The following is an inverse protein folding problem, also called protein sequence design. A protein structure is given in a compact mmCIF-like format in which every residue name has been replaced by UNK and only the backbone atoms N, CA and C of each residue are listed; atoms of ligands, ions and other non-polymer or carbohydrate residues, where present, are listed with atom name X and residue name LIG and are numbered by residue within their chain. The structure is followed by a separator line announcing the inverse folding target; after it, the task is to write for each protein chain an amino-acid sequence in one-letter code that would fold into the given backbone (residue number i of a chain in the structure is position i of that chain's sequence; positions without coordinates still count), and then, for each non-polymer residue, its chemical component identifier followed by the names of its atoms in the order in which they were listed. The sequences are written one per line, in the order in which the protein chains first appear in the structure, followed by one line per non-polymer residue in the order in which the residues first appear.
data_IF_342172823771
#
_entry.id   IF_342172823771
#
_cell.length_a   1.000
_cell.length_b   1.000
_cell.length_c   1.000
_cell.angle_alpha   90.00
_cell.angle_beta   90.00
_cell.angle_gamma   90.00
#
_symmetry.space_group_name_H-M   'P 1'
#
loop_
_entity.id
_entity.type
_entity.pdbx_description
1 polymer ?
#
# COMPACT_ATOMS: atom_id res chain seq x y z
N UNK A 1 9.52 2.76 -14.04
CA UNK A 1 10.94 2.53 -14.43
C UNK A 1 11.83 2.94 -13.24
N UNK A 2 12.88 2.10 -12.91
CA UNK A 2 13.85 2.19 -12.03
C UNK A 2 14.46 3.78 -12.16
N UNK A 3 14.27 4.70 -11.31
CA UNK A 3 15.26 5.59 -11.87
C UNK A 3 16.47 6.32 -10.71
N UNK A 4 16.75 5.70 -10.03
CA UNK A 4 18.18 5.42 -8.70
C UNK A 4 18.55 4.06 -8.23
N UNK A 5 19.54 3.95 -8.21
CA UNK A 5 20.39 3.22 -8.02
C UNK A 5 20.40 2.43 -6.24
N UNK A 6 19.74 1.79 -5.44
CA UNK A 6 19.24 1.70 -4.14
C UNK A 6 20.07 0.74 -3.42
N UNK A 7 21.42 0.19 -4.39
CA UNK A 7 22.32 -0.97 -3.51
C UNK A 7 23.02 -0.64 -2.80
N UNK A 8 23.59 0.44 -2.17
CA UNK A 8 24.30 0.41 -1.34
C UNK A 8 23.85 0.60 0.03
N UNK A 9 22.30 1.06 0.25
CA UNK A 9 21.49 1.53 1.04
C UNK A 9 20.47 -0.11 0.95
N UNK A 10 20.26 -0.65 -0.21
CA UNK A 10 19.82 -2.37 0.00
C UNK A 10 21.13 -3.27 0.65
N UNK A 11 22.18 -3.02 0.41
CA UNK A 11 23.61 -3.64 1.07
C UNK A 11 23.54 -3.25 2.63
N UNK A 12 23.54 -1.73 3.23
CA UNK A 12 23.37 -2.02 4.39
C UNK A 12 22.31 -2.35 5.17
N UNK A 13 20.87 -2.53 5.07
CA UNK A 13 19.74 -3.08 5.18
C UNK A 13 19.72 -4.40 5.22
N UNK A 14 20.38 -5.09 4.50
CA UNK A 14 21.14 -6.42 4.42
C UNK A 14 22.19 -6.92 5.41
N UNK A 15 22.68 -6.08 5.94
CA UNK A 15 23.64 -6.19 7.17
C UNK A 15 22.61 -6.07 8.76
N UNK A 16 23.06 -7.39 9.04
CA UNK A 16 22.41 -7.20 10.44
C UNK A 16 23.32 -5.80 11.48
N UNK A 17 24.79 -5.83 11.39
CA UNK A 17 25.21 -5.05 12.26
C UNK A 17 24.80 -3.53 11.84
N UNK A 18 23.91 -3.43 11.09
CA UNK A 18 22.92 -1.60 11.04
C UNK A 18 21.93 -1.60 11.95
N UNK A 19 21.29 -2.87 12.43
CA UNK A 19 20.14 -3.06 13.78
C UNK A 19 21.07 -3.32 14.60
N UNK A 20 22.29 -3.65 14.96
CA UNK A 20 23.32 -3.91 16.52
C UNK A 20 23.24 -5.34 16.67
N UNK A 21 23.08 -5.87 16.16
CA UNK A 21 22.99 -7.07 16.46
C UNK A 21 23.56 -8.56 14.98
N UNK A 22 23.09 -9.52 14.82
CA UNK A 22 23.88 -10.45 13.85
C UNK A 22 22.19 -11.23 13.53
N UNK A 23 21.50 -11.10 13.66
CA UNK A 23 19.75 -11.27 13.00
C UNK A 23 20.27 -11.81 11.90
N UNK A 24 20.03 -12.81 11.09
CA UNK A 24 19.96 -12.93 9.50
C UNK A 24 18.76 -12.03 9.15
N UNK A 25 19.08 -11.38 8.25
CA UNK A 25 17.90 -10.28 7.10
C UNK A 25 17.39 -10.99 5.94
N UNK A 26 16.12 -11.23 6.36
CA UNK A 26 15.17 -11.36 4.63
C UNK A 26 14.46 -10.72 4.17
N UNK A 27 14.80 -10.40 2.81
CA UNK A 27 14.43 -9.43 2.05
C UNK A 27 12.71 -10.09 1.30
N UNK A 28 11.70 -8.99 1.14
CA UNK A 28 10.55 -9.09 0.52
C UNK A 28 10.68 -8.07 -0.54
N UNK A 29 10.40 -8.30 -2.09
CA UNK A 29 10.60 -7.46 -2.97
C UNK A 29 8.75 -7.22 -3.22
N UNK A 30 8.10 -6.10 -3.40
CA UNK A 30 6.79 -5.88 -3.79
C UNK A 30 7.06 -5.02 -4.88
N UNK A 31 5.96 -4.58 -5.29
CA UNK A 31 6.13 -4.18 -6.79
C UNK A 31 6.75 -2.32 -6.86
N UNK A 32 6.80 -1.72 -5.39
CA UNK A 32 6.92 -0.38 -5.58
C UNK A 32 7.65 -0.30 -3.99
N UNK A 33 7.57 -1.30 -3.11
CA UNK A 33 9.01 -1.53 -1.57
C UNK A 33 9.70 -2.65 -1.96
N UNK A 34 10.84 -2.60 -0.44
CA UNK A 34 11.78 -3.76 -0.65
C UNK A 34 11.15 -3.53 1.60
N UNK A 35 11.02 -4.83 1.79
CA UNK A 35 11.42 -5.02 2.69
C UNK A 35 12.28 -5.66 3.71
N UNK A 36 12.86 -5.41 4.68
CA UNK A 36 13.37 -6.12 5.35
C UNK A 36 13.12 -6.93 6.77
N UNK A 37 13.31 -7.99 6.93
CA UNK A 37 12.80 -8.78 8.12
C UNK A 37 13.62 -9.13 8.74
N UNK A 38 14.43 -8.63 10.27
CA UNK A 38 15.51 -9.04 11.21
C UNK A 38 14.89 -9.21 12.25
N UNK A 39 15.22 -9.93 13.29
CA UNK A 39 14.40 -10.38 14.55
C UNK A 39 12.82 -10.07 14.44
N UNK A 40 12.55 -9.07 15.65
CA UNK A 40 11.23 -8.88 16.23
C UNK A 40 11.12 -7.90 14.79
N UNK A 41 11.93 -6.85 13.65
CA UNK A 41 11.53 -5.89 13.31
C UNK A 41 11.55 -6.23 11.81
N UNK A 42 10.77 -4.80 10.90
CA UNK A 42 11.08 -5.21 9.90
C UNK A 42 10.98 -3.59 9.61
N UNK A 43 11.64 -3.70 8.31
CA UNK A 43 12.32 -2.49 7.27
C UNK A 43 11.60 -2.30 6.18
N UNK A 44 10.54 -1.13 5.90
CA UNK A 44 9.93 -1.13 4.45
C UNK A 44 10.48 0.06 3.81
N UNK A 45 11.13 -0.24 2.92
CA UNK A 45 11.85 0.98 2.08
C UNK A 45 11.21 1.05 0.59
N UNK A 46 10.96 2.37 0.18
CA UNK A 46 10.45 2.42 -1.07
C UNK A 46 11.27 2.44 -2.26
N UNK A 47 10.96 2.36 -3.04
CA UNK A 47 11.84 1.72 -4.22
C UNK A 47 11.75 2.71 -5.50
N UNK A 48 13.14 3.40 -5.93
CA UNK A 48 13.25 4.75 -6.49
C UNK A 48 12.42 4.08 -7.85
N UNK A 49 11.25 3.90 -7.88
CA UNK A 49 10.20 4.24 -8.92
C UNK A 49 9.53 5.61 -9.93
N UNK A 50 9.71 5.67 -10.57
CA UNK A 50 8.39 6.68 -11.39
C UNK A 50 7.61 5.84 -12.69
N UNK A 51 6.07 5.90 -11.36
CA UNK A 51 4.95 4.97 -12.81
C UNK A 51 4.08 6.44 -13.10
N UNK A 52 2.99 5.98 -13.64
CA UNK A 52 1.40 6.79 -13.99
C UNK A 52 0.87 7.03 -12.55
N UNK A 53 1.09 6.39 -11.82
CA UNK A 53 0.64 6.62 -10.42
C UNK A 53 1.00 6.86 -9.17
N UNK A 54 2.73 6.82 -9.04
CA UNK A 54 3.13 7.00 -7.65
C UNK A 54 4.90 7.87 -8.28
N UNK A 55 5.02 8.33 -7.80
CA UNK A 55 6.19 8.82 -7.61
C UNK A 55 7.59 9.12 -7.06
N UNK A 56 8.17 8.43 -6.77
CA UNK A 56 9.25 7.87 -5.32
C UNK A 56 10.71 8.26 -5.94
N UNK A 57 10.67 9.09 -7.23
CA UNK A 57 12.41 9.29 -7.98
C UNK A 57 13.25 9.89 -7.05
N UNK A 58 12.99 10.66 -5.99
CA UNK A 58 14.13 11.15 -5.20
C UNK A 58 14.01 10.80 -3.48
N UNK A 59 14.83 10.78 -2.72
CA UNK A 59 15.19 10.79 -1.23
C UNK A 59 14.37 10.98 -0.60
N UNK A 60 13.73 12.63 -0.64
CA UNK A 60 13.26 13.64 -0.08
C UNK A 60 11.39 12.85 -0.50
N UNK A 61 10.74 12.32 -1.62
CA UNK A 61 9.78 12.28 -1.94
C UNK A 61 9.43 10.71 -1.12
N UNK A 62 10.45 9.86 -1.29
CA UNK A 62 10.64 8.57 -0.54
C UNK A 62 10.59 8.82 0.97
N UNK A 63 11.32 9.65 1.51
CA UNK A 63 10.78 10.10 3.11
C UNK A 63 9.31 10.97 3.35
N UNK A 64 8.71 11.42 2.51
CA UNK A 64 7.90 12.27 2.64
C UNK A 64 6.46 10.91 2.62
N UNK A 65 6.45 9.68 1.83
CA UNK A 65 6.15 8.82 1.32
C UNK A 65 5.59 7.69 3.03
N UNK A 66 7.20 7.44 3.22
CA UNK A 66 7.40 6.96 4.35
C UNK A 66 6.37 7.98 5.86
N UNK A 67 6.65 9.16 5.82
CA UNK A 67 5.99 9.46 6.78
C UNK A 67 4.56 9.62 6.73
N UNK A 68 3.84 9.88 5.80
CA UNK A 68 2.31 9.51 5.20
C UNK A 68 2.25 8.15 5.31
N UNK A 69 2.26 7.02 4.66
CA UNK A 69 2.37 5.46 5.40
C UNK A 69 1.92 5.39 6.71
N UNK A 70 2.98 5.89 7.92
CA UNK A 70 2.73 5.97 8.72
C UNK A 70 1.76 6.61 9.33
N UNK A 71 1.75 7.99 9.33
CA UNK A 71 0.53 9.00 9.48
C UNK A 71 -0.82 7.83 9.06
N UNK A 72 -1.38 7.73 8.25
CA UNK A 72 -2.21 7.19 7.95
C UNK A 72 -2.50 5.53 8.51
N UNK A 73 -1.55 4.66 8.48
CA UNK A 73 -1.38 2.95 8.99
C UNK A 73 -1.69 3.33 10.19
N UNK A 74 -0.93 4.09 10.73
CA UNK A 74 -0.69 3.98 12.79
C UNK A 74 -2.26 3.65 13.10
N UNK A 75 -3.15 4.64 12.31
CA UNK A 75 -4.30 4.49 13.01
C UNK A 75 -5.36 3.15 13.33
N UNK A 76 -5.09 2.14 11.78
CA UNK A 76 -6.07 1.19 11.37
C UNK A 76 -5.19 0.12 11.93
N UNK A 77 -3.61 0.18 11.92
CA UNK A 77 -2.64 -1.00 12.61
C UNK A 77 -1.68 -0.26 13.61
N UNK A 78 -2.77 -0.25 14.79
CA UNK A 78 -1.94 0.23 16.20
C UNK A 78 -1.04 -0.70 16.31
N UNK A 79 0.02 -0.06 16.68
CA UNK A 79 1.42 -1.45 17.77
C UNK A 79 1.93 -1.88 16.05
N UNK A 80 2.00 -1.65 15.20
CA UNK A 80 2.45 -2.49 13.97
C UNK A 80 3.66 -1.24 13.07
N UNK A 81 3.22 0.06 13.57
CA UNK A 81 3.93 1.04 12.34
C UNK A 81 5.01 1.58 14.19
N UNK A 82 6.09 1.83 14.43
CA UNK A 82 7.24 2.41 15.19
C UNK A 82 7.49 3.61 14.70
N UNK A 83 7.86 3.84 13.43
CA UNK A 83 7.81 5.49 13.07
C UNK A 83 8.61 5.14 11.56
N UNK A 84 9.39 6.08 11.21
CA UNK A 84 9.87 6.67 9.66
C UNK A 84 11.46 6.59 10.83
N UNK A 85 12.87 6.19 10.08
CA UNK A 85 14.01 6.35 10.23
C UNK A 85 14.85 6.51 8.37
N UNK A 86 15.29 7.91 8.63
CA UNK A 86 16.24 8.41 8.07
C UNK A 86 17.28 7.53 7.33
N UNK A 87 17.68 7.62 6.21
CA UNK A 87 19.35 6.92 5.75
C UNK A 87 20.07 7.97 4.98
N UNK A 88 21.30 8.28 6.00
CA UNK A 88 22.10 9.38 5.75
C UNK A 88 23.23 9.03 5.61
N UNK A 89 24.50 9.62 4.53
CA UNK A 89 25.47 9.51 4.63
C UNK A 89 26.74 10.39 5.75
N UNK A 90 27.46 9.84 6.09
CA UNK A 90 27.91 10.04 6.86
C UNK A 90 29.58 10.41 6.46
N UNK A 91 30.32 11.49 7.10
CA UNK A 91 31.53 11.36 6.67
C UNK A 91 32.47 10.60 6.72
N UNK A 92 33.00 10.40 5.27
CA UNK A 92 33.96 9.03 5.12
C UNK A 92 32.95 7.85 4.41
N UNK A 93 31.65 8.27 3.75
CA UNK A 93 30.98 7.44 2.93
C UNK A 93 30.01 6.37 3.08
N UNK A 94 30.58 6.36 4.35
CA UNK A 94 29.30 5.28 5.51
C UNK A 94 28.05 5.94 5.49
N UNK A 95 27.01 4.56 5.26
CA UNK A 95 26.30 4.96 5.77
C UNK A 95 25.36 5.23 7.17
N UNK A 96 24.36 5.37 7.37
CA UNK A 96 23.71 5.24 9.10
C UNK A 96 22.10 5.73 9.11
N UNK A 97 21.34 4.75 9.95
CA UNK A 97 20.13 4.96 10.12
C UNK A 97 20.41 6.45 11.40
N UNK A 98 19.60 7.29 11.11
CA UNK A 98 19.43 8.51 11.65
C UNK A 98 20.48 9.08 12.54
N UNK A 99 21.61 8.89 10.77
CA UNK A 99 22.72 9.89 11.25
C UNK A 99 22.44 11.47 11.20
N UNK A 100 23.72 12.40 11.12
CA UNK A 100 23.20 13.57 10.78
C UNK A 100 23.45 14.02 9.74
N UNK A 101 24.32 13.11 8.57
CA UNK A 101 24.48 13.40 6.99
C UNK A 101 23.32 13.94 6.27
N UNK A 102 23.98 13.86 4.94
CA UNK A 102 22.82 14.02 3.62
C UNK A 102 21.95 12.82 3.96
N UNK A 103 20.53 13.35 3.59
CA UNK A 103 19.62 11.92 3.18
C UNK A 103 19.51 11.66 1.91
N UNK A 104 20.08 10.37 2.51
CA UNK A 104 20.35 9.32 0.99
C UNK A 104 18.93 8.84 0.59
N UNK A 105 18.22 8.27 1.42
CA UNK A 105 16.88 7.33 1.61
C UNK A 105 15.71 7.50 2.92
N UNK A 106 14.79 6.77 3.20
CA UNK A 106 13.82 6.51 4.07
C UNK A 106 13.73 5.42 4.24
N UNK A 107 13.40 4.53 5.45
CA UNK A 107 12.61 3.10 5.81
C UNK A 107 11.26 3.88 6.83
N UNK A 108 10.44 2.97 6.85
CA UNK A 108 9.73 2.57 7.64
C UNK A 108 10.02 1.68 8.67
N UNK A 109 10.20 1.84 10.18
CA UNK A 109 10.48 0.33 11.07
C UNK A 109 8.91 0.20 11.41
N UNK A 110 9.00 -1.36 11.33
CA UNK A 110 7.87 -2.01 11.87
C UNK A 110 7.98 -2.94 13.07
N UNK A 111 7.10 -3.44 13.15
CA UNK A 111 7.07 -4.33 14.48
C UNK A 111 7.03 -5.73 13.03
N UNK A 112 7.76 -6.62 13.69
CA UNK A 112 7.83 -8.13 12.39
C UNK A 112 6.43 -8.84 13.10
N UNK A 113 5.65 -9.26 12.09
CA UNK A 113 4.28 -10.14 12.25
C UNK A 113 4.96 -11.30 12.02
N UNK A 114 4.40 -12.33 12.46
CA UNK A 114 3.93 -13.76 11.64
C UNK A 114 3.52 -13.89 10.33
N UNK A 115 4.02 -14.26 9.33
CA UNK A 115 3.41 -14.04 8.12
C UNK A 115 2.65 -14.90 7.68
N UNK A 116 2.41 -16.31 8.64
CA UNK A 116 0.82 -16.64 8.53
C UNK A 116 -0.42 -16.39 9.24
N UNK A 117 -0.22 -14.99 9.73
CA UNK A 117 -1.26 -14.19 10.07
C UNK A 117 -1.95 -12.89 8.90
N UNK A 118 -0.90 -13.14 7.73
CA UNK A 118 -1.47 -12.34 6.92
C UNK A 118 -2.94 -12.99 6.42
N UNK A 119 -3.96 -12.05 6.26
CA UNK A 119 -5.13 -12.81 5.76
C UNK A 119 -5.28 -13.82 4.49
N UNK A 120 -4.69 -13.53 3.94
CA UNK A 120 -4.14 -14.23 2.44
C UNK A 120 -3.75 -15.49 2.64
N UNK A 121 -2.89 -15.67 3.36
CA UNK A 121 -2.21 -17.55 4.13
C UNK A 121 -3.15 -17.90 4.71
N UNK A 122 -3.99 -17.30 5.48
CA UNK A 122 -4.94 -17.59 6.50
C UNK A 122 -6.50 -17.96 5.73
N UNK A 123 -6.47 -17.44 4.51
CA UNK A 123 -7.80 -17.93 3.58
C UNK A 123 -7.45 -19.41 3.36
N UNK A 124 -6.28 -19.66 2.37
CA UNK A 124 -5.74 -20.52 1.93
C UNK A 124 -5.78 -21.95 3.12
N UNK A 125 -5.16 -21.19 4.51
CA UNK A 125 -5.15 -22.42 5.54
C UNK A 125 -6.89 -22.72 5.81
N UNK A 126 -7.73 -22.29 5.54
CA UNK A 126 -9.12 -21.87 6.33
C UNK A 126 -9.19 -21.91 7.47
N UNK A 127 -8.01 -20.64 7.69
CA UNK A 127 -8.81 -20.40 9.30
C UNK A 127 -9.63 -18.84 9.52
N UNK A 128 -9.55 -18.63 7.97
CA UNK A 128 -10.94 -17.41 8.34
C UNK A 128 -12.38 -17.83 9.12
N UNK A 129 -12.42 -17.53 10.05
CA UNK A 129 -13.62 -18.04 10.57
C UNK A 129 -14.74 -16.93 10.73
N UNK A 130 -15.82 -17.14 10.36
CA UNK A 130 -16.85 -16.34 10.70
C UNK A 130 -16.84 -14.82 11.40
N UNK A 131 -16.41 -15.18 12.74
CA UNK A 131 -16.23 -14.61 13.61
C UNK A 131 -15.01 -13.40 13.50
N UNK A 132 -14.00 -14.03 12.79
CA UNK A 132 -12.99 -13.29 12.24
C UNK A 132 -13.22 -12.52 11.33
N UNK A 133 -14.24 -12.62 10.34
CA UNK A 133 -14.41 -12.21 8.64
C UNK A 133 -15.32 -10.90 9.66
N UNK A 134 -16.44 -11.23 10.15
CA UNK A 134 -17.09 -10.33 11.08
C UNK A 134 -16.33 -8.98 11.65
N UNK A 135 -15.25 -9.21 12.62
CA UNK A 135 -14.27 -8.51 12.90
C UNK A 135 -13.62 -7.53 11.88
N UNK A 136 -13.18 -8.27 10.99
CA UNK A 136 -12.67 -7.68 9.84
C UNK A 136 -13.54 -6.45 8.92
N UNK A 137 -14.70 -7.17 9.05
CA UNK A 137 -16.12 -5.66 8.74
C UNK A 137 -16.17 -4.71 8.83
N UNK A 138 -16.08 -5.11 10.68
CA UNK A 138 -16.49 -4.15 11.57
C UNK A 138 -15.21 -2.59 11.80
N UNK A 139 -14.16 -3.56 11.25
CA UNK A 139 -12.55 -2.49 11.27
C UNK A 139 -12.98 -1.99 10.22
N UNK A 140 -13.15 -2.78 8.91
CA UNK A 140 -13.23 -1.53 7.76
C UNK A 140 -14.13 -0.38 7.83
N UNK A 141 -15.29 -0.72 8.47
CA UNK A 141 -16.94 0.31 8.97
C UNK A 141 -16.32 1.32 9.41
N UNK A 142 -15.61 1.03 10.97
CA UNK A 142 -15.11 2.06 11.83
C UNK A 142 -14.10 2.97 10.88
N UNK A 143 -13.26 2.21 10.01
CA UNK A 143 -12.06 3.13 9.22
C UNK A 143 -12.93 4.10 8.75
N UNK A 144 -13.75 3.37 7.83
CA UNK A 144 -14.68 4.77 6.35
C UNK A 144 -15.25 5.74 7.49
N UNK A 145 -15.78 5.02 8.62
CA UNK A 145 -16.90 6.00 9.56
C UNK A 145 -15.61 7.64 10.01
N UNK A 146 -14.59 7.17 10.55
CA UNK A 146 -13.50 8.13 10.95
C UNK A 146 -12.76 8.79 9.51
N UNK A 147 -13.04 8.80 8.79
CA UNK A 147 -12.20 9.35 7.65
C UNK A 147 -13.47 10.34 6.66
N UNK A 148 -12.60 11.43 6.13
CA UNK A 148 -13.90 12.52 5.62
C UNK A 148 -14.81 11.87 4.69
N UNK A 149 -15.94 12.71 4.50
CA UNK A 149 -16.92 12.48 3.04
C UNK A 149 -15.76 13.49 1.69
N UNK A 150 -15.73 13.17 0.73
CA UNK A 150 -14.92 13.74 -0.31
C UNK A 150 -16.46 13.86 -1.04
N UNK A 151 -16.38 15.08 -1.59
CA UNK A 151 -17.25 15.97 -2.75
C UNK A 151 -16.73 16.57 -4.06
N UNK A 152 -15.61 16.01 -4.57
CA UNK A 152 -14.57 16.61 -5.91
C UNK A 152 -14.89 16.20 -6.92
N UNK A 153 -16.50 15.48 -7.08
CA UNK A 153 -16.23 14.60 -8.78
C UNK A 153 -17.83 13.82 -8.54
N UNK A 154 -17.72 12.72 -9.34
CA UNK A 154 -18.92 12.03 -9.58
C UNK A 154 -18.25 10.60 -9.11
N UNK A 155 -19.39 9.84 -8.86
CA UNK A 155 -19.07 8.35 -7.77
C UNK A 155 -18.51 7.47 -9.91
N UNK A 156 -19.06 7.65 -10.87
CA UNK A 156 -18.77 7.74 -12.14
C UNK A 156 -17.10 7.80 -12.15
N UNK A 157 -17.09 9.44 -12.47
CA UNK A 157 -15.91 10.24 -12.66
C UNK A 157 -14.65 9.60 -11.69
N UNK A 158 -14.60 9.43 -10.36
CA UNK A 158 -13.88 8.54 -9.26
C UNK A 158 -13.30 7.10 -10.55
N UNK A 159 -14.31 6.73 -10.66
CA UNK A 159 -13.88 5.28 -11.29
C UNK A 159 -13.34 5.21 -12.82
N UNK A 160 -13.63 6.29 -13.40
CA UNK A 160 -13.10 6.44 -14.86
C UNK A 160 -11.65 6.80 -14.83
N UNK A 161 -11.32 7.93 -13.80
CA UNK A 161 -10.25 8.15 -13.44
C UNK A 161 -9.20 6.64 -12.99
N UNK A 162 -9.21 5.71 -12.16
CA UNK A 162 -9.25 4.62 -12.25
C UNK A 162 -8.85 3.63 -13.28
N UNK A 163 -10.05 3.75 -14.31
CA UNK A 163 -9.63 3.16 -15.84
C UNK A 163 -8.97 3.79 -16.35
N UNK A 164 -8.51 5.16 -16.23
CA UNK A 164 -7.71 5.89 -17.47
C UNK A 164 -5.99 5.16 -16.83
N UNK A 165 -5.82 5.10 -15.13
CA UNK A 165 -4.42 4.85 -14.65
C UNK A 165 -4.62 2.64 -15.29
N UNK A 166 -5.34 2.08 -14.75
CA UNK A 166 -5.43 0.89 -15.33
C UNK A 166 -4.74 1.00 -17.21
N UNK A 167 -5.40 1.62 -18.07
CA UNK A 167 -5.21 1.43 -19.25
C UNK A 167 -3.62 2.07 -19.36
N UNK A 168 -3.40 3.24 -18.99
CA UNK A 168 -2.04 3.63 -19.41
C UNK A 168 -1.36 2.45 -18.41
N UNK A 169 -1.51 1.58 -17.29
CA UNK A 169 -0.32 0.64 -16.99
C UNK A 169 -0.93 -0.30 -17.71
N UNK A 170 -1.43 -0.66 -18.21
CA UNK A 170 -1.75 -2.02 -19.56
C UNK A 170 -0.78 -1.47 -20.52
N UNK A 171 -0.85 -0.26 -21.21
CA UNK A 171 -0.31 0.24 -22.30
C UNK A 171 1.25 0.12 -22.17
N UNK A 172 2.05 -0.19 -21.09
CA UNK A 172 3.23 -0.41 -20.90
C UNK A 172 3.51 -1.61 -20.77
N UNK A 173 2.56 -2.76 -20.71
CA UNK A 173 2.75 -3.69 -20.84
C UNK A 173 3.71 -4.50 -21.71
N UNK A 174 4.34 -5.62 -21.41
CA UNK A 174 4.41 -6.63 -22.92
C UNK A 174 4.06 -8.10 -22.95
N UNK A 175 3.03 -8.30 -21.72
CA UNK A 175 2.50 -9.54 -21.36
C UNK A 175 0.90 -9.18 -22.06
N UNK A 176 -0.01 -8.42 -23.28
CA UNK A 176 -0.85 -8.55 -23.45
C UNK A 176 -0.78 -7.65 -24.37
N UNK A 177 -1.25 -8.25 -25.55
CA UNK A 177 -1.73 -7.36 -26.99
C UNK A 177 -2.62 -6.39 -26.74
N UNK A 178 -2.06 -5.53 -27.91
CA UNK A 178 -2.52 -4.14 -28.08
C UNK A 178 -4.87 -4.49 -28.41
N UNK A 179 -4.79 -5.69 -28.99
CA UNK A 179 -6.14 -5.48 -29.29
C UNK A 179 -6.81 -6.23 -28.05
N UNK A 180 -6.17 -7.35 -27.14
CA UNK A 180 -6.56 -7.76 -25.78
C UNK A 180 -6.77 -6.43 -24.47
N UNK A 181 -5.63 -5.41 -24.49
CA UNK A 181 -6.48 -4.16 -23.86
C UNK A 181 -7.43 -4.08 -24.13
N UNK A 182 -7.45 -3.46 -25.59
CA UNK A 182 -8.23 -2.37 -26.13
C UNK A 182 -9.89 -3.18 -25.53
N UNK A 183 -10.04 -4.80 -25.56
CA UNK A 183 -11.29 -5.31 -25.64
C UNK A 183 -11.78 -5.19 -23.93
N UNK A 184 -10.42 -5.12 -23.23
CA UNK A 184 -10.57 -5.33 -22.09
C UNK A 184 -11.10 -4.09 -21.50
N UNK A 185 -10.47 -2.80 -21.99
CA UNK A 185 -10.66 -1.43 -21.73
C UNK A 185 -12.30 -0.87 -21.82
N UNK A 186 -12.63 -1.24 -23.44
CA UNK A 186 -14.32 -1.25 -23.70
C UNK A 186 -15.16 -2.31 -22.96
N UNK A 187 -14.78 -2.99 -23.04
CA UNK A 187 -15.42 -4.00 -21.45
C UNK A 187 -15.76 -3.06 -19.95
N UNK A 188 -14.46 -2.80 -19.47
CA UNK A 188 -14.86 -1.89 -18.27
C UNK A 188 -16.03 -0.50 -18.38
N UNK A 189 -15.25 0.00 -19.67
CA UNK A 189 -16.29 1.18 -20.13
C UNK A 189 -17.68 1.22 -19.84
N UNK A 190 -18.32 0.23 -21.08
CA UNK A 190 -19.59 -0.33 -21.20
C UNK A 190 -20.11 -0.39 -19.93
N UNK A 191 -19.48 -1.27 -18.65
CA UNK A 191 -19.92 -1.59 -17.22
C UNK A 191 -19.80 -0.26 -16.44
N UNK A 192 -19.19 0.65 -16.77
CA UNK A 192 -19.20 1.80 -15.61
C UNK A 192 -20.58 2.86 -16.27
N UNK A 193 -20.18 2.96 -17.78
CA UNK A 193 -21.54 4.03 -18.32
C UNK A 193 -22.76 3.38 -17.80
N UNK A 194 -22.88 1.43 -17.96
CA UNK A 194 -24.58 0.72 -17.39
C UNK A 194 -24.17 1.20 -15.52
N UNK A 195 -23.61 1.34 -14.83
CA UNK A 195 -23.85 1.56 -13.33
C UNK A 195 -23.33 3.37 -13.11
N UNK A 196 -23.17 3.99 -13.54
CA UNK A 196 -23.04 5.39 -13.38
C UNK A 196 -23.66 6.27 -12.61
N UNK A 197 -25.14 6.12 -12.88
CA UNK A 197 -26.02 6.95 -12.23
C UNK A 197 -25.96 6.05 -10.75
N UNK A 198 -25.51 4.97 -10.18
CA UNK A 198 -25.66 4.00 -9.06
C UNK A 198 -24.18 4.33 -8.63
N UNK A 199 -23.50 4.58 -9.25
CA UNK A 199 -22.07 5.00 -8.61
C UNK A 199 -22.30 6.71 -8.25
N UNK A 200 -23.39 7.55 -8.97
CA UNK A 200 -23.41 9.27 -8.54
C UNK A 200 -24.38 9.10 -7.39
N UNK A 201 -25.45 8.50 -7.03
CA UNK A 201 -26.38 7.97 -5.91
C UNK A 201 -25.02 7.85 -5.03
N UNK A 202 -24.40 7.39 -5.06
CA UNK A 202 -23.53 6.75 -3.98
C UNK A 202 -22.73 8.15 -3.65
N UNK A 203 -22.02 8.69 -3.91
CA UNK A 203 -21.43 10.18 -4.10
C UNK A 203 -22.37 11.04 -3.20
N UNK A 204 -23.51 10.89 -3.82
CA UNK A 204 -24.61 12.30 -3.36
C UNK A 204 -25.16 11.33 -2.22
N UNK A 205 -24.92 10.23 -1.12
CA UNK A 205 -25.44 9.66 -0.27
C UNK A 205 -24.06 9.82 0.85
N UNK A 206 -22.85 10.73 0.64
CA UNK A 206 -21.19 10.24 0.85
C UNK A 206 -21.00 9.64 1.31
N UNK A 207 -20.90 8.77 0.28
CA UNK A 207 -20.06 7.22 -0.03
C UNK A 207 -18.64 7.39 -0.52
N UNK A 208 -18.20 8.66 -1.20
CA UNK A 208 -16.83 8.88 -1.69
C UNK A 208 -16.40 9.30 0.00
N UNK A 209 -14.90 8.37 0.19
CA UNK A 209 -14.25 8.85 1.44
C UNK A 209 -12.66 8.83 1.06
N UNK A 210 -11.58 8.68 1.92
CA UNK A 210 -10.27 8.43 1.51
C UNK A 210 -10.46 7.07 2.15
N UNK A 211 -10.80 5.79 1.52
CA UNK A 211 -10.54 4.81 1.50
C UNK A 211 -8.98 4.40 1.74
N UNK A 212 -9.02 2.85 2.13
CA UNK A 212 -8.11 2.22 1.40
C UNK A 212 -7.31 2.13 0.90
N UNK A 213 -7.92 1.66 -0.76
CA UNK A 213 -7.70 2.00 -1.48
C UNK A 213 -6.59 0.67 -2.10
N UNK A 214 -6.39 -0.27 -1.41
CA UNK A 214 -5.75 -1.50 -2.37
C UNK A 214 -6.29 -2.50 -0.73
N UNK A 215 -7.44 -2.57 -0.47
CA UNK A 215 -7.70 -3.42 0.82
C UNK A 215 -7.76 -5.13 0.46
N UNK A 216 -6.73 -5.74 -0.23
CA UNK A 216 -6.93 -7.33 -0.84
C UNK A 216 -6.28 -7.94 0.93
N UNK A 217 -6.53 -9.27 1.33
CA UNK A 217 -5.90 -10.10 1.92
C UNK A 217 -5.24 -9.86 2.38
N UNK A 218 -3.77 -9.37 1.60
CA UNK A 218 -2.48 -9.46 1.74
C UNK A 218 -1.87 -7.93 2.72
N UNK A 219 -3.09 -6.87 2.73
CA UNK A 219 -2.96 -6.01 3.43
C UNK A 219 -3.73 -6.04 5.14
N UNK A 220 -4.15 -6.59 5.29
CA UNK A 220 -4.62 -7.33 6.67
C UNK A 220 -3.78 -8.57 6.77
N UNK A 221 -3.46 -8.19 8.73
CA UNK A 221 -2.90 -9.04 9.33
C UNK A 221 -3.69 -9.20 10.88
N UNK A 222 -3.58 -10.40 11.19
CA UNK A 222 -4.05 -10.88 12.49
C UNK A 222 -2.84 -10.83 13.37
N UNK A 223 -3.09 -9.57 14.50
CA UNK A 223 -2.00 -9.39 15.42
C UNK A 223 -3.11 -8.98 16.87
N UNK A 224 -2.45 -9.34 18.40
CA UNK A 224 -3.00 -9.58 19.34
C UNK A 224 -4.76 -10.10 19.25
N UNK A 225 -4.58 -11.17 18.30
CA UNK A 225 -6.16 -11.36 17.93
C UNK A 225 -7.00 -10.90 17.95
N UNK A 226 -6.80 -9.53 16.92
CA UNK A 226 -7.57 -8.67 16.49
C UNK A 226 -7.31 -8.19 14.74
N UNK A 227 -7.86 -7.73 13.44
CA UNK A 227 -7.44 -7.47 12.31
C UNK A 227 -6.90 -6.05 12.27
N UNK A 228 -5.46 -6.01 11.44
CA UNK A 228 -4.97 -4.98 11.19
C UNK A 228 -4.98 -4.67 9.87
N UNK A 229 -5.84 -3.45 9.20
CA UNK A 229 -5.37 -2.74 8.48
C UNK A 229 -4.11 -2.08 7.98
N UNK A 230 -3.41 -2.52 6.78
CA UNK A 230 -2.08 -1.58 7.15
C UNK A 230 -1.48 -1.31 5.41
N UNK A 231 -0.52 -0.82 5.43
CA UNK A 231 -0.34 -0.67 3.71
C UNK A 231 -1.53 0.05 2.59
N UNK A 232 -2.46 1.18 3.01
CA UNK A 232 -3.05 1.65 2.80
C UNK A 232 -2.73 2.74 1.64
N UNK A 233 -3.10 3.19 0.04
CA UNK A 233 -2.79 4.11 -0.37
C UNK A 233 -2.06 5.22 0.19
N UNK A 234 -1.03 5.43 0.08
CA UNK A 234 -0.41 6.79 0.56
C UNK A 234 0.54 7.59 0.07
N UNK A 235 0.26 7.39 -1.71
CA UNK A 235 1.15 7.88 -2.58
C UNK A 235 0.14 8.84 -3.55
N UNK A 236 -0.79 8.58 -3.36
CA UNK A 236 -2.19 9.22 -4.63
C UNK A 236 -3.73 8.78 -3.57
N UNK A 237 -4.07 10.78 -3.37
CA UNK A 237 -4.93 10.77 -2.99
C UNK A 237 -6.38 10.64 -3.79
N UNK A 238 -5.72 10.49 -5.01
CA UNK A 238 -7.35 10.53 -6.36
C UNK A 238 -7.38 8.75 -6.31
N UNK A 239 -6.84 7.86 -6.21
CA UNK A 239 -7.08 6.65 -6.32
C UNK A 239 -7.41 5.99 -4.84
N UNK A 240 -6.67 7.24 -3.99
CA UNK A 240 -7.81 6.81 -2.34
C UNK A 240 -9.06 7.17 -2.23
N UNK A 241 -9.38 8.22 -2.69
CA UNK A 241 -10.70 8.50 -2.72
C UNK A 241 -11.76 8.49 -3.49
N UNK A 242 -12.24 7.32 -3.37
CA UNK A 242 -13.18 6.22 -3.93
C UNK A 242 -14.21 5.79 -3.00
N UNK A 243 -15.16 5.06 -3.58
CA UNK A 243 -16.05 4.94 -2.89
C UNK A 243 -15.62 3.27 -1.73
N UNK A 244 -16.73 3.42 -0.40
CA UNK A 244 -16.12 2.68 0.49
C UNK A 244 -16.40 0.56 -0.08
N UNK A 245 -17.17 0.74 -0.90
CA UNK A 245 -17.40 -0.39 -1.78
C UNK A 245 -16.34 -0.83 -2.46
N UNK A 246 -15.24 0.09 -3.00
CA UNK A 246 -14.00 -0.17 -3.75
C UNK A 246 -13.32 -1.19 -2.65
N UNK A 247 -12.86 -0.67 -1.66
CA UNK A 247 -12.09 -1.34 -0.07
C UNK A 247 -12.90 -3.00 -0.19
N UNK A 248 -14.19 -2.98 0.10
CA UNK A 248 -15.08 -4.16 -0.22
C UNK A 248 -14.80 -4.87 -1.29
N UNK A 249 -14.72 -4.73 -2.38
CA UNK A 249 -14.97 -5.41 -3.59
C UNK A 249 -12.98 -5.86 -3.57
N UNK A 250 -12.07 -5.27 -3.30
CA UNK A 250 -10.91 -5.62 -3.27
C UNK A 250 -10.79 -7.33 -2.42
N UNK A 251 -11.39 -6.69 -1.08
CA UNK A 251 -11.49 -7.77 -0.04
C UNK A 251 -12.16 -9.13 -0.78
N UNK A 252 -13.01 -8.70 -1.17
CA UNK A 252 -14.20 -10.19 -1.98
C UNK A 252 -13.32 -10.76 -3.11
N UNK A 253 -12.71 -10.54 -3.86
CA UNK A 253 -12.09 -10.81 -5.14
C UNK A 253 -10.92 -11.51 -4.63
N UNK A 254 -10.31 -11.53 -3.53
CA UNK A 254 -9.39 -12.32 -2.93
C UNK A 254 -10.12 -13.24 -2.11
N UNK A 255 -11.77 -13.49 -1.89
CA UNK A 255 -12.01 -14.71 -1.14
C UNK A 255 -12.87 -15.47 -1.93
N UNK A 256 -12.49 -15.49 -3.33
CA UNK A 256 -13.58 -16.43 -4.59
C UNK A 256 -12.54 -18.05 -4.47
#
# INVERSE_FOLDING_TARGET
MIVEDQESVTSMLMNPATYGGNDAVEAIETHISRIFLVGRRAFKMKRAVKLPYVDFSTAALRLAACEKEVELNSKTAPGLYLGVRRITRQAGDGLALNGAGELVDAVIEMVRFDQSKLLDRMAVGGDLTPALMTAVARMIVQYHRGVPQIHDGSGSSNLADVLDINEAGFATSRVFEQAEIKTLTESFRTALERHSGLLDRREAAGKIRRCHGDLHLRNICLMDGEPRLFDCVEFNDQIASTDVLYDLAFLLMDLW
#
